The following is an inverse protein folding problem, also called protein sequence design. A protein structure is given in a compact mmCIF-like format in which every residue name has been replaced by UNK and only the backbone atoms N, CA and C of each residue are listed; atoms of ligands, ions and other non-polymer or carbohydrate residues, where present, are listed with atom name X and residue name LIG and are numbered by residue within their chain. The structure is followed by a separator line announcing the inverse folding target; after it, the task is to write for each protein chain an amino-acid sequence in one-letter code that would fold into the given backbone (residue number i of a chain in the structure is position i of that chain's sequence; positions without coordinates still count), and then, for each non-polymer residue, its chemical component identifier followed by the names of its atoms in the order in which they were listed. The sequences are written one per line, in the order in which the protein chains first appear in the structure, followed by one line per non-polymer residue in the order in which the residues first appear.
data_IF_196427064201
#
_entry.id   IF_196427064201
#
_cell.length_a   1.000
_cell.length_b   1.000
_cell.length_c   1.000
_cell.angle_alpha   90.00
_cell.angle_beta   90.00
_cell.angle_gamma   90.00
#
_symmetry.space_group_name_H-M   'P 1'
#
loop_
_entity.id
_entity.type
_entity.pdbx_description
1 polymer ?
#
# COMPACT_ATOMS: atom_id res chain seq x y z
N UNK A 1 -11.57 13.45 9.97
CA UNK A 1 -10.44 14.04 9.27
C UNK A 1 -9.74 12.95 8.88
N UNK A 2 -9.62 12.64 7.42
CA UNK A 2 -8.84 11.59 6.75
C UNK A 2 -7.39 12.10 6.65
N UNK A 3 -6.20 11.18 7.24
CA UNK A 3 -4.76 11.16 6.98
C UNK A 3 -4.40 9.83 6.56
N UNK A 4 -3.38 10.27 6.01
CA UNK A 4 -2.49 9.09 4.97
C UNK A 4 -0.74 9.04 5.25
N UNK A 5 -0.21 7.76 5.45
CA UNK A 5 0.95 7.70 5.13
C UNK A 5 1.03 7.52 3.96
N UNK A 6 1.96 7.64 3.46
CA UNK A 6 1.79 7.52 1.67
C UNK A 6 3.91 7.81 1.34
N UNK A 7 3.94 6.88 0.62
CA UNK A 7 5.29 6.92 -0.07
C UNK A 7 5.21 7.92 -1.52
N UNK A 8 6.11 8.81 -1.42
CA UNK A 8 6.50 9.51 -2.54
C UNK A 8 7.10 9.37 -3.61
N UNK A 9 6.99 9.43 -4.55
CA UNK A 9 8.03 8.81 -5.83
C UNK A 9 9.10 10.03 -6.36
N UNK A 10 10.40 9.39 -6.93
CA UNK A 10 11.29 10.48 -7.03
C UNK A 10 10.79 11.26 -8.53
N UNK A 11 11.78 12.62 -8.37
CA UNK A 11 11.50 13.03 -9.67
C UNK A 11 11.29 12.86 -11.10
N UNK A 12 11.87 11.37 -11.32
CA UNK A 12 11.56 10.83 -12.11
C UNK A 12 10.55 10.24 -12.54
N UNK A 13 9.99 9.45 -11.65
CA UNK A 13 8.41 8.87 -11.43
C UNK A 13 7.50 9.86 -11.27
N UNK A 14 7.93 10.88 -10.97
CA UNK A 14 6.44 11.64 -10.37
C UNK A 14 6.62 12.62 -12.13
N UNK A 15 7.40 12.77 -13.03
CA UNK A 15 7.04 13.66 -14.04
C UNK A 15 6.84 12.38 -15.14
N UNK A 16 7.02 11.48 -14.58
CA UNK A 16 6.43 9.81 -15.77
C UNK A 16 4.95 9.93 -15.75
N UNK A 17 4.52 10.20 -14.52
CA UNK A 17 3.38 9.16 -13.86
C UNK A 17 2.19 10.78 -14.18
N UNK A 18 2.78 12.05 -14.00
CA UNK A 18 2.46 13.05 -14.56
C UNK A 18 1.59 13.26 -15.89
N UNK A 19 3.13 12.60 -16.85
CA UNK A 19 2.92 12.31 -18.32
C UNK A 19 1.68 11.54 -18.48
N UNK A 20 2.38 10.37 -17.95
CA UNK A 20 0.45 9.27 -18.11
C UNK A 20 -0.75 10.10 -17.92
N UNK A 21 -0.89 10.69 -16.60
CA UNK A 21 -2.02 11.58 -16.50
C UNK A 21 -2.36 12.87 -17.40
N UNK A 22 -1.61 13.43 -18.05
CA UNK A 22 -2.02 14.49 -18.83
C UNK A 22 -2.25 13.43 -20.31
N UNK A 23 -1.73 12.05 -20.49
CA UNK A 23 -2.34 11.50 -21.83
C UNK A 23 -3.46 10.88 -21.65
N UNK A 24 -3.90 10.06 -20.25
CA UNK A 24 -4.85 9.67 -20.02
C UNK A 24 -6.40 10.67 -20.61
N UNK A 25 -6.13 11.83 -19.62
CA UNK A 25 -6.92 13.03 -19.41
C UNK A 25 -7.33 13.95 -21.31
N UNK A 26 -6.27 13.80 -22.31
CA UNK A 26 -6.30 13.77 -23.32
C UNK A 26 -7.47 12.72 -24.55
N UNK A 27 -7.16 11.35 -23.36
CA UNK A 27 -8.29 10.56 -24.03
C UNK A 27 -9.88 10.57 -23.41
N UNK A 28 -9.82 11.62 -22.56
CA UNK A 28 -11.28 11.56 -21.55
C UNK A 28 -11.54 10.78 -20.78
N UNK A 29 -10.44 10.15 -20.21
CA UNK A 29 -9.81 9.09 -19.07
C UNK A 29 -10.19 9.87 -17.95
N UNK A 30 -10.48 10.20 -16.91
CA UNK A 30 -10.27 11.12 -15.56
C UNK A 30 -8.73 10.66 -14.74
N UNK A 31 -8.29 11.57 -14.40
CA UNK A 31 -7.50 11.39 -13.61
C UNK A 31 -7.28 11.71 -12.43
N UNK A 32 -6.18 11.81 -11.59
CA UNK A 32 -5.89 12.70 -10.48
C UNK A 32 -5.32 14.16 -10.39
N UNK A 33 -5.05 14.00 -11.41
CA UNK A 33 -4.12 15.50 -12.28
C UNK A 33 -5.29 16.65 -12.22
N UNK A 34 -6.10 16.51 -12.56
CA UNK A 34 -7.40 17.45 -12.60
C UNK A 34 -8.40 17.46 -11.10
N UNK A 35 -8.78 16.36 -10.70
CA UNK A 35 -9.35 15.85 -9.64
C UNK A 35 -8.90 16.18 -8.53
N UNK A 36 -7.57 17.02 -8.23
CA UNK A 36 -7.36 17.53 -6.73
C UNK A 36 -6.94 19.27 -7.52
N UNK A 37 -7.54 19.75 -8.00
CA UNK A 37 -7.00 21.05 -8.50
C UNK A 37 -5.33 21.29 -8.93
N UNK A 38 -5.25 20.31 -9.64
CA UNK A 38 -3.53 20.04 -9.69
C UNK A 38 -2.74 20.14 -8.37
N UNK A 39 -3.13 19.61 -6.94
CA UNK A 39 -2.33 19.64 -5.98
C UNK A 39 -2.00 17.70 -5.62
N UNK A 40 -2.32 17.08 -6.72
CA UNK A 40 -2.05 16.08 -6.19
C UNK A 40 -0.90 15.43 -6.44
N UNK A 41 -0.26 14.86 -5.50
CA UNK A 41 1.51 14.21 -5.46
C UNK A 41 1.24 12.82 -5.90
N UNK A 42 1.61 12.40 -6.67
CA UNK A 42 2.02 11.09 -7.52
C UNK A 42 2.55 10.26 -5.78
N UNK A 43 1.44 9.17 -5.78
CA UNK A 43 2.63 8.67 -4.42
C UNK A 43 1.55 7.12 -4.48
N UNK A 44 2.29 6.03 -3.29
CA UNK A 44 1.62 5.21 -3.07
C UNK A 44 1.50 4.80 -1.85
N UNK A 45 0.23 4.67 -0.97
CA UNK A 45 -0.39 4.96 -0.23
C UNK A 45 -0.12 4.13 0.98
N UNK A 46 0.34 3.52 2.01
CA UNK A 46 0.41 2.65 2.95
C UNK A 46 -0.33 2.48 4.04
N UNK A 47 -0.75 3.34 4.43
CA UNK A 47 -1.73 3.73 5.48
C UNK A 47 -2.67 4.73 5.34
N UNK A 48 -4.45 4.42 5.48
CA UNK A 48 -5.14 5.04 5.76
C UNK A 48 -6.08 6.03 6.92
N UNK A 49 -5.68 6.56 7.82
CA UNK A 49 -6.57 6.79 9.49
C UNK A 49 -7.83 7.60 9.18
N UNK A 50 -8.75 7.02 9.39
CA UNK A 50 -10.34 7.74 9.24
C UNK A 50 -11.20 8.53 10.23
N UNK A 51 -10.66 7.28 11.32
CA UNK A 51 -11.46 7.75 12.60
C UNK A 51 -11.56 8.44 13.39
N UNK A 52 -10.64 9.37 13.01
CA UNK A 52 -9.38 9.93 13.90
C UNK A 52 -8.33 9.50 15.34
N UNK A 53 -8.63 8.37 15.19
CA UNK A 53 -7.83 7.47 16.38
C UNK A 53 -6.06 8.18 16.71
N UNK A 54 -5.54 8.86 15.39
CA UNK A 54 -4.30 9.47 15.73
C UNK A 54 -4.90 10.19 14.55
N UNK A 55 -4.16 11.94 15.89
CA UNK A 55 -4.00 12.96 14.50
C UNK A 55 -2.83 12.91 13.85
N UNK A 56 -2.30 14.32 12.99
CA UNK A 56 -1.05 14.73 12.02
C UNK A 56 0.32 14.56 13.01
N UNK A 57 0.06 15.01 14.41
CA UNK A 57 1.26 14.92 15.41
C UNK A 57 2.05 13.80 15.70
N UNK A 58 0.69 12.85 16.06
CA UNK A 58 0.73 11.19 16.20
C UNK A 58 1.11 10.20 15.03
N UNK A 59 0.47 10.48 14.21
CA UNK A 59 0.84 9.67 12.96
C UNK A 59 2.47 9.56 12.81
N UNK A 60 2.91 11.30 12.08
CA UNK A 60 3.93 11.41 12.71
C UNK A 60 4.89 10.79 13.14
N UNK A 61 4.90 10.85 14.70
CA UNK A 61 5.53 10.08 15.81
C UNK A 61 5.77 8.94 15.76
N UNK A 62 4.59 8.28 15.44
CA UNK A 62 4.53 6.45 15.30
C UNK A 62 5.29 5.78 14.21
N UNK A 63 4.87 6.80 12.69
CA UNK A 63 6.23 6.39 11.73
C UNK A 63 7.46 6.89 11.79
N UNK A 64 7.86 7.63 12.48
CA UNK A 64 9.06 8.67 12.91
C UNK A 64 9.96 7.77 13.39
N UNK A 65 9.21 6.67 14.58
CA UNK A 65 9.90 5.85 15.05
C UNK A 65 10.43 4.34 14.51
N UNK A 66 9.98 4.48 13.32
CA UNK A 66 10.14 3.00 12.32
C UNK A 66 11.29 3.55 12.01
N UNK A 67 12.54 2.18 11.29
CA UNK A 67 13.85 2.56 10.93
C UNK A 67 13.63 2.82 10.00
N UNK A 68 14.56 3.53 9.66
CA UNK A 68 14.82 3.98 7.84
C UNK A 68 15.25 2.77 7.04
N UNK A 69 14.91 1.72 5.81
CA UNK A 69 15.11 1.22 5.32
C UNK A 69 15.47 1.61 3.76
N UNK A 70 15.41 2.76 3.50
CA UNK A 70 16.14 3.54 2.13
C UNK A 70 14.66 3.33 1.24
N UNK A 71 15.22 3.69 0.02
CA UNK A 71 14.17 3.81 -1.19
C UNK A 71 13.83 2.00 -1.37
N UNK A 72 12.74 2.21 -2.04
CA UNK A 72 11.95 0.66 -2.50
C UNK A 72 11.78 0.70 -4.20
N UNK A 73 12.30 0.29 -4.77
CA UNK A 73 12.11 -0.29 -6.21
C UNK A 73 10.56 -0.79 -6.33
N UNK A 74 9.91 0.08 -7.06
CA UNK A 74 8.67 -0.31 -7.73
C UNK A 74 8.01 -0.43 -8.82
N UNK A 75 7.18 -1.54 -9.27
CA UNK A 75 7.27 -1.87 -10.60
C UNK A 75 5.69 -2.24 -10.65
N UNK A 76 4.78 -1.55 -11.48
CA UNK A 76 3.03 -1.46 -11.38
C UNK A 76 2.93 -2.22 -12.91
N UNK A 77 1.78 -3.30 -12.48
CA UNK A 77 1.69 -4.79 -13.06
C UNK A 77 0.45 -4.32 -14.07
N UNK A 78 -0.48 -3.26 -13.46
CA UNK A 78 -1.64 -3.05 -13.98
C UNK A 78 -2.25 -1.75 -13.41
N UNK A 79 -3.48 -1.72 -14.18
CA UNK A 79 -4.12 -0.37 -14.22
C UNK A 79 -5.53 -0.91 -13.80
N UNK A 80 -5.83 -0.02 -12.45
CA UNK A 80 -7.50 -0.01 -12.18
C UNK A 80 -8.39 1.68 -12.44
N UNK A 81 -9.19 1.40 -12.47
CA UNK A 81 -10.17 2.49 -12.44
C UNK A 81 -11.24 2.47 -11.00
N UNK A 82 -11.61 3.75 -10.93
CA UNK A 82 -12.65 3.59 -9.81
C UNK A 82 -13.90 4.34 -10.39
N UNK A 83 -14.51 3.93 -10.30
CA UNK A 83 -16.66 4.58 -10.11
C UNK A 83 -16.22 5.79 -10.34
N UNK A 84 -15.55 6.73 -9.55
CA UNK A 84 -15.66 7.86 -9.20
C UNK A 84 -14.26 8.40 -9.18
N UNK A 85 -13.06 7.82 -9.16
CA UNK A 85 -11.96 8.28 -8.60
C UNK A 85 -10.77 8.39 -9.47
N UNK A 86 -11.17 8.29 -10.63
CA UNK A 86 -10.19 7.98 -11.63
C UNK A 86 -9.36 6.66 -11.78
N UNK A 87 -7.94 6.54 -12.42
CA UNK A 87 -7.66 5.81 -12.85
C UNK A 87 -6.51 5.87 -12.06
N UNK A 88 -5.81 4.40 -11.59
CA UNK A 88 -4.28 4.05 -10.77
C UNK A 88 -3.80 3.25 -11.15
N UNK A 89 -2.31 2.76 -11.13
CA UNK A 89 -1.83 2.04 -11.47
C UNK A 89 -1.46 1.06 -9.77
N UNK A 90 -1.70 -0.10 -10.71
CA UNK A 90 -1.42 -1.44 -9.37
C UNK A 90 0.31 -2.12 -9.11
N UNK A 91 0.60 -1.45 -7.84
CA UNK A 91 2.27 -2.22 -7.81
C UNK A 91 2.33 -3.46 -7.66
N UNK A 92 3.04 -4.16 -8.30
CA UNK A 92 3.54 -5.35 -7.96
C UNK A 92 3.88 -5.83 -6.56
N UNK A 93 3.19 -6.17 -5.53
CA UNK A 93 3.15 -6.78 -4.21
C UNK A 93 4.50 -7.68 -3.86
N UNK A 94 5.93 -7.28 -3.92
CA UNK A 94 7.08 -7.60 -3.44
C UNK A 94 6.70 -7.94 -2.08
N UNK A 95 7.60 -9.24 -1.23
CA UNK A 95 7.71 -9.03 0.14
C UNK A 95 8.37 -7.89 0.77
N UNK A 96 9.30 -7.23 0.45
CA UNK A 96 9.99 -5.90 0.92
C UNK A 96 8.60 -5.21 1.18
N UNK A 97 7.87 -4.78 -0.13
CA UNK A 97 6.84 -4.07 0.17
C UNK A 97 5.62 -3.99 1.31
N UNK A 98 5.01 -5.74 1.35
CA UNK A 98 4.46 -6.09 1.99
C UNK A 98 5.01 -5.56 3.36
N UNK A 99 6.40 -6.17 4.02
CA UNK A 99 6.69 -5.57 5.29
C UNK A 99 6.83 -4.61 5.47
N UNK A 100 7.10 -3.85 4.75
CA UNK A 100 7.42 -1.95 4.72
C UNK A 100 5.66 -1.64 5.09
N UNK A 101 5.04 -1.98 4.34
CA UNK A 101 3.41 -1.01 4.52
C UNK A 101 2.83 -2.25 5.62
N UNK A 102 3.12 -3.16 6.26
CA UNK A 102 2.35 -3.74 7.21
C UNK A 102 3.23 -3.62 8.68
N UNK A 103 4.62 -2.86 8.85
CA UNK A 103 5.30 -2.29 9.65
C UNK A 103 4.04 -0.75 9.83
N UNK A 104 4.08 -0.02 8.53
CA UNK A 104 3.77 1.69 8.95
C UNK A 104 2.22 1.31 9.33
N UNK A 105 1.55 -0.26 8.89
CA UNK A 105 -0.14 -0.23 9.67
C UNK A 105 -0.14 -0.59 11.05
N UNK A 106 0.48 -1.32 10.91
CA UNK A 106 1.07 -1.50 12.60
C UNK A 106 1.56 -0.30 13.37
N UNK A 107 1.89 0.36 13.21
CA UNK A 107 2.47 1.69 13.85
C UNK A 107 1.13 2.52 13.88
N UNK A 108 0.50 2.67 13.08
CA UNK A 108 -0.89 3.74 13.20
C UNK A 108 -1.92 3.31 13.51
N UNK A 109 -2.40 1.84 13.28
CA UNK A 109 -2.93 1.24 13.77
C UNK A 109 -3.15 0.50 15.21
N UNK A 110 -1.91 0.74 15.71
CA UNK A 110 -1.69 -0.28 16.88
C UNK A 110 -2.22 -1.73 17.08
N UNK A 111 -2.09 -2.28 15.81
CA UNK A 111 -2.27 -3.68 15.20
C UNK A 111 -1.23 -4.84 15.58
N UNK A 112 -0.98 -5.41 16.44
CA UNK A 112 -0.25 -6.21 16.57
C UNK A 112 0.33 -6.69 15.40
N UNK A 113 1.55 -6.65 15.03
CA UNK A 113 2.03 -7.55 13.36
C UNK A 113 2.80 -9.20 13.76
N UNK A 114 1.79 -9.91 13.38
CA UNK A 114 1.99 -11.60 13.59
C UNK A 114 2.84 -11.98 12.48
N UNK A 115 4.48 -11.85 12.88
CA UNK A 115 5.77 -12.29 12.31
C UNK A 115 5.13 -13.94 12.58
N UNK A 116 4.79 -15.11 11.50
CA UNK A 116 4.95 -16.56 11.58
C UNK A 116 5.73 -16.84 10.29
N UNK A 117 6.31 -17.43 10.80
CA UNK A 117 7.00 -18.86 9.66
C UNK A 117 6.33 -19.82 9.63
N UNK A 118 5.75 -20.30 8.20
CA UNK A 118 5.06 -20.94 8.22
C UNK A 118 6.33 -22.42 7.84
N UNK A 119 5.78 -23.47 8.09
CA UNK A 119 7.28 -24.69 8.59
C UNK A 119 6.86 -25.65 7.76
N UNK A 120 5.73 -26.10 7.72
CA UNK A 120 4.67 -27.41 7.58
C UNK A 120 3.43 -27.14 6.79
N UNK A 121 3.19 -27.71 5.78
CA UNK A 121 1.66 -27.54 5.40
C UNK A 121 0.62 -28.74 5.80
N UNK A 122 -0.78 -28.78 6.16
CA UNK A 122 -1.20 -30.01 6.55
C UNK A 122 -2.87 -29.49 5.76
N UNK A 123 -3.25 -30.62 5.40
CA UNK A 123 -4.67 -30.89 4.90
C UNK A 123 -5.58 -30.55 6.36
N UNK A 124 -6.94 -29.89 6.86
CA UNK A 124 -7.34 -29.52 7.60
C UNK A 124 -9.06 -29.54 7.30
N UNK A 125 -9.93 -30.67 7.64
CA UNK A 125 -10.91 -30.50 8.25
C UNK A 125 -11.20 -29.95 9.35
N UNK A 126 -12.38 -28.10 8.95
CA UNK A 126 -12.40 -27.50 9.69
C UNK A 126 -13.73 -27.62 10.70
N UNK A 127 -14.06 -28.42 10.83
CA UNK A 127 -15.46 -28.55 11.81
C UNK A 127 -15.04 -30.05 12.67
N UNK A 128 -14.22 -30.72 12.79
CA UNK A 128 -13.75 -31.67 13.48
C UNK A 128 -12.36 -31.19 13.92
N UNK A 129 -11.54 -30.71 13.03
CA UNK A 129 -10.41 -30.45 13.43
C UNK A 129 -9.30 -31.06 13.08
N UNK A 130 -9.65 -32.68 12.32
CA UNK A 130 -8.00 -32.83 11.52
C UNK A 130 -7.81 -32.62 10.88
N UNK A 131 -5.99 -33.14 10.92
CA UNK A 131 -5.28 -32.54 10.02
C UNK A 131 -4.35 -33.69 9.51
N UNK A 132 -3.95 -33.60 8.51
CA UNK A 132 -3.17 -34.85 7.69
C UNK A 132 -2.08 -34.00 6.65
N UNK A 133 -1.06 -34.09 7.73
CA UNK A 133 0.32 -33.38 7.19
C UNK A 133 0.54 -33.75 5.67
N UNK A 134 1.28 -32.70 5.16
CA UNK A 134 1.43 -32.58 3.48
C UNK A 134 3.24 -32.71 3.86
N UNK A 135 3.77 -34.11 3.39
CA UNK A 135 5.08 -34.04 3.79
C UNK A 135 6.20 -32.97 2.65
N UNK A 136 5.57 -33.06 1.23
CA UNK A 136 6.45 -32.42 0.70
C UNK A 136 5.89 -30.46 0.36
N UNK A 137 5.40 -30.24 1.41
CA UNK A 137 4.99 -28.84 1.14
C UNK A 137 5.58 -28.20 2.85
N UNK A 138 6.27 -26.96 2.63
CA UNK A 138 6.48 -26.08 3.92
C UNK A 138 5.27 -25.72 4.74
#
# INVERSE_FOLDING_TARGET
MALAVCMLFDDRADRALRALWDRLEDLGVATLRSHTHGRHVPHLSYAVVRDGSLGPLETRAAVAALPDEGPIDLNFDGLGTFRRGGSWLVPAVTADLAHRQGRVAAAVYDVLPLHARAVRAAVIESGAGESWPLPNLP
#
